data_IF_321885477520
#
_entry.id   IF_321885477520
#
_cell.length_a   1.000
_cell.length_b   1.000
_cell.length_c   1.000
_cell.angle_alpha   90.00
_cell.angle_beta   90.00
_cell.angle_gamma   90.00
#
_symmetry.space_group_name_H-M   'P 1'
#
loop_
_entity.id
_entity.type
_entity.pdbx_description
1 polymer ?
#
# COMPACT_ATOMS: atom_id res chain seq x y z
N UNK A 1 -34.71 -63.46 -20.57
CA UNK A 1 -33.55 -63.70 -21.40
C UNK A 1 -31.71 -64.24 -20.46
N UNK A 2 -31.64 -62.88 -19.37
CA UNK A 2 -30.58 -63.06 -18.28
C UNK A 2 -30.65 -64.16 -17.02
N UNK A 3 -31.92 -64.78 -16.95
CA UNK A 3 -32.48 -65.74 -16.13
C UNK A 3 -31.56 -67.25 -16.22
N UNK A 4 -31.90 -67.40 -17.74
CA UNK A 4 -31.36 -68.38 -18.50
C UNK A 4 -30.30 -68.64 -18.80
N UNK A 5 -29.42 -67.65 -18.70
CA UNK A 5 -27.83 -67.75 -18.79
C UNK A 5 -27.13 -67.90 -17.43
N UNK A 6 -27.53 -68.18 -16.55
CA UNK A 6 -27.12 -67.85 -14.89
C UNK A 6 -26.62 -69.83 -14.62
N UNK A 7 -27.08 -70.63 -15.51
CA UNK A 7 -26.69 -72.09 -14.87
C UNK A 7 -25.83 -72.40 -15.02
N UNK A 8 -24.68 -71.91 -15.89
CA UNK A 8 -23.98 -72.34 -16.58
C UNK A 8 -22.36 -71.45 -15.97
N UNK A 9 -22.99 -70.28 -15.41
CA UNK A 9 -22.28 -69.57 -14.99
C UNK A 9 -20.84 -69.92 -13.55
N UNK A 10 -19.77 -70.40 -13.62
CA UNK A 10 -18.88 -70.43 -12.94
C UNK A 10 -18.56 -69.82 -11.69
N UNK A 11 -17.97 -70.47 -10.42
CA UNK A 11 -18.66 -68.90 -9.29
C UNK A 11 -17.73 -68.37 -9.39
N UNK A 12 -16.06 -68.64 -10.16
CA UNK A 12 -15.14 -67.74 -10.74
C UNK A 12 -15.40 -66.48 -11.47
N UNK A 13 -16.28 -67.03 -12.36
CA UNK A 13 -16.64 -65.88 -13.23
C UNK A 13 -17.47 -64.77 -12.92
N UNK A 14 -18.36 -65.12 -11.67
CA UNK A 14 -19.20 -64.62 -10.93
C UNK A 14 -18.96 -63.39 -9.90
N UNK A 15 -17.54 -63.89 -9.45
CA UNK A 15 -16.71 -63.20 -8.60
C UNK A 15 -15.66 -62.00 -8.93
N UNK A 16 -15.42 -62.39 -10.30
CA UNK A 16 -14.62 -61.54 -11.09
C UNK A 16 -15.70 -60.53 -11.78
N UNK A 17 -16.81 -60.85 -12.35
CA UNK A 17 -17.77 -59.07 -12.38
C UNK A 17 -17.60 -58.51 -11.52
N UNK A 18 -18.11 -59.34 -10.02
CA UNK A 18 -18.70 -58.62 -8.92
C UNK A 18 -17.86 -57.57 -8.51
N UNK A 19 -16.22 -58.00 -8.45
CA UNK A 19 -15.35 -56.95 -8.13
C UNK A 19 -14.78 -56.03 -9.12
N UNK A 20 -14.83 -56.51 -10.61
CA UNK A 20 -14.82 -55.44 -11.50
C UNK A 20 -16.31 -54.23 -11.79
N UNK A 21 -17.17 -54.53 -11.43
CA UNK A 21 -18.55 -54.15 -11.21
C UNK A 21 -18.05 -52.79 -9.50
N UNK A 22 -17.63 -53.72 -8.35
CA UNK A 22 -17.27 -52.85 -7.56
C UNK A 22 -16.46 -51.80 -7.90
N UNK A 23 -14.96 -52.43 -8.29
CA UNK A 23 -14.06 -51.85 -8.80
C UNK A 23 -14.17 -50.97 -9.17
N UNK A 24 -14.95 -50.98 -10.31
CA UNK A 24 -15.49 -49.92 -11.94
C UNK A 24 -16.19 -48.90 -10.63
N UNK A 25 -17.14 -48.97 -9.97
CA UNK A 25 -18.10 -48.58 -9.18
C UNK A 25 -17.01 -47.16 -8.13
N UNK A 26 -16.02 -48.15 -7.64
CA UNK A 26 -15.21 -47.10 -6.69
C UNK A 26 -13.45 -46.34 -7.07
N UNK A 27 -13.34 -47.12 -8.13
CA UNK A 27 -11.83 -46.36 -8.72
C UNK A 27 -12.25 -45.76 -9.52
N UNK A 28 -13.22 -45.55 -10.47
CA UNK A 28 -13.54 -44.53 -11.37
C UNK A 28 -14.01 -42.97 -10.56
N UNK A 29 -14.74 -43.11 -9.48
CA UNK A 29 -15.04 -41.22 -8.81
C UNK A 29 -13.16 -41.17 -7.89
N UNK A 30 -12.63 -42.62 -7.24
CA UNK A 30 -11.49 -42.13 -6.67
C UNK A 30 -10.45 -41.57 -7.55
N UNK A 31 -10.46 -41.88 -8.96
CA UNK A 31 -9.52 -41.50 -10.15
C UNK A 31 -10.32 -40.51 -10.49
N UNK A 32 -11.09 -40.44 -10.57
CA UNK A 32 -12.01 -39.00 -10.78
C UNK A 32 -11.92 -37.58 -10.05
N UNK A 33 -12.05 -38.00 -8.56
CA UNK A 33 -11.30 -36.94 -7.24
C UNK A 33 -9.85 -36.77 -7.44
N UNK A 34 -9.21 -37.72 -7.78
CA UNK A 34 -7.28 -38.20 -7.72
C UNK A 34 -7.13 -37.07 -9.18
N UNK A 35 -7.43 -36.86 -10.56
CA UNK A 35 -7.41 -36.60 -11.52
C UNK A 35 -8.45 -34.63 -11.65
N UNK A 36 -8.99 -34.70 -10.51
CA UNK A 36 -9.24 -33.27 -10.08
C UNK A 36 -8.49 -32.48 -8.93
N UNK A 37 -7.99 -33.53 -8.45
CA UNK A 37 -6.68 -33.01 -7.44
C UNK A 37 -5.80 -32.57 -8.08
N UNK A 38 -5.08 -33.15 -9.05
CA UNK A 38 -3.88 -32.78 -9.60
C UNK A 38 -3.95 -31.60 -10.52
N UNK A 39 -4.71 -30.79 -11.14
CA UNK A 39 -5.04 -29.96 -11.60
C UNK A 39 -5.57 -28.56 -10.73
N UNK A 40 -5.78 -28.86 -9.20
CA UNK A 40 -6.36 -27.93 -8.15
C UNK A 40 -5.07 -27.58 -7.55
N UNK A 41 -3.98 -28.61 -7.49
CA UNK A 41 -3.02 -28.61 -6.78
C UNK A 41 -1.83 -27.60 -7.37
N UNK A 42 -1.66 -28.34 -8.78
CA UNK A 42 -1.00 -27.25 -9.66
C UNK A 42 -1.62 -26.07 -10.27
N UNK A 43 -3.00 -25.50 -9.67
CA UNK A 43 -3.31 -24.21 -9.92
C UNK A 43 -2.99 -23.60 -8.34
N UNK A 44 -3.17 -24.36 -7.09
CA UNK A 44 -2.50 -23.90 -6.05
C UNK A 44 -0.87 -23.87 -5.94
N UNK A 45 -0.15 -24.53 -6.69
CA UNK A 45 1.75 -24.72 -7.11
C UNK A 45 1.65 -23.18 -8.13
N UNK A 46 0.74 -22.90 -8.89
CA UNK A 46 0.81 -21.79 -9.75
C UNK A 46 0.37 -20.54 -9.43
N UNK A 47 -0.56 -20.58 -8.08
CA UNK A 47 -0.67 -19.61 -7.23
C UNK A 47 0.20 -19.12 -6.69
N UNK A 48 1.13 -20.18 -5.89
CA UNK A 48 2.19 -19.70 -5.15
C UNK A 48 3.65 -19.48 -5.44
N UNK A 49 4.11 -19.41 -6.96
CA UNK A 49 5.12 -19.36 -7.50
C UNK A 49 5.44 -18.00 -8.94
N UNK A 50 4.25 -17.42 -9.60
CA UNK A 50 4.46 -16.42 -10.13
C UNK A 50 3.15 -15.78 -10.34
N UNK A 51 3.41 -14.44 -10.46
CA UNK A 51 3.04 -13.30 -9.70
C UNK A 51 2.22 -12.62 -11.17
N UNK A 52 2.30 -12.36 -12.08
CA UNK A 52 2.01 -11.77 -13.45
C UNK A 52 1.02 -12.54 -14.36
N UNK A 53 1.00 -13.53 -14.52
CA UNK A 53 0.00 -14.42 -15.72
C UNK A 53 -1.15 -14.93 -15.05
N UNK A 54 -1.00 -14.83 -13.42
CA UNK A 54 -2.49 -15.27 -12.64
C UNK A 54 -2.96 -14.60 -12.30
N UNK A 55 -2.78 -12.96 -12.26
CA UNK A 55 -3.68 -12.03 -12.16
C UNK A 55 -4.50 -11.88 -13.24
N UNK A 56 -3.71 -11.93 -14.47
CA UNK A 56 -4.21 -11.36 -15.43
C UNK A 56 -5.38 -12.63 -15.99
N UNK A 57 -5.07 -14.09 -15.99
CA UNK A 57 -6.28 -15.03 -16.08
C UNK A 57 -7.25 -15.15 -15.18
N UNK A 58 -6.95 -14.53 -13.55
CA UNK A 58 -7.76 -14.29 -12.60
C UNK A 58 -8.65 -13.42 -12.95
N UNK A 59 -8.42 -12.24 -13.10
CA UNK A 59 -9.46 -10.83 -13.89
C UNK A 59 -10.33 -11.61 -15.19
N UNK A 60 -9.54 -12.36 -16.13
CA UNK A 60 -9.94 -13.23 -17.52
C UNK A 60 -11.02 -14.18 -16.75
N UNK A 61 -10.89 -14.76 -15.90
CA UNK A 61 -11.90 -15.82 -15.48
C UNK A 61 -13.30 -15.10 -14.50
N UNK A 62 -12.34 -14.09 -14.12
CA UNK A 62 -14.33 -12.95 -13.46
C UNK A 62 -14.73 -12.43 -14.13
N UNK A 63 -14.11 -11.88 -15.47
CA UNK A 63 -14.76 -11.09 -16.51
C UNK A 63 -15.29 -12.29 -17.57
N UNK A 64 -15.17 -13.52 -17.52
CA UNK A 64 -16.02 -14.11 -18.27
C UNK A 64 -17.38 -15.15 -17.59
N UNK A 65 -17.06 -15.08 -16.09
CA UNK A 65 -18.15 -15.55 -15.56
C UNK A 65 -19.52 -14.88 -15.46
N UNK A 66 -19.52 -13.73 -16.06
CA UNK A 66 -21.15 -12.62 -16.03
C UNK A 66 -21.62 -13.44 -17.53
N UNK A 67 -20.42 -13.43 -18.77
CA UNK A 67 -21.12 -13.74 -19.87
C UNK A 67 -21.35 -15.30 -19.80
N UNK A 68 -20.33 -16.09 -19.42
CA UNK A 68 -21.15 -17.59 -19.40
C UNK A 68 -22.63 -17.42 -18.82
N UNK A 69 -22.64 -17.18 -17.28
CA UNK A 69 -23.97 -17.15 -16.83
C UNK A 69 -25.53 -16.38 -17.77
N UNK A 70 -25.30 -15.37 -18.47
CA UNK A 70 -25.78 -14.57 -19.68
C UNK A 70 -25.91 -15.54 -20.54
N UNK A 71 -25.31 -16.41 -21.08
CA UNK A 71 -25.48 -17.12 -21.95
C UNK A 71 -26.49 -18.49 -21.65
N UNK A 72 -25.51 -18.75 -20.19
CA UNK A 72 -26.50 -19.77 -19.93
C UNK A 72 -28.18 -19.38 -19.31
N UNK A 73 -28.17 -18.38 -18.97
CA UNK A 73 -29.57 -17.86 -18.67
C UNK A 73 -30.45 -17.56 -20.04
N UNK A 74 -29.61 -16.90 -21.09
CA UNK A 74 -30.37 -17.00 -22.19
C UNK A 74 -30.55 -18.09 -23.01
N UNK A 75 -30.23 -19.07 -22.73
CA UNK A 75 -30.47 -20.23 -22.71
C UNK A 75 -31.42 -21.54 -21.83
N UNK A 76 -31.67 -20.58 -20.73
CA UNK A 76 -33.14 -21.27 -19.89
C UNK A 76 -33.96 -20.44 -20.15
N UNK A 77 -34.09 -19.10 -20.64
CA UNK A 77 -34.77 -18.25 -21.03
C UNK A 77 -35.60 -18.32 -22.04
N UNK A 78 -35.70 -19.53 -22.93
CA UNK A 78 -36.72 -19.68 -23.67
C UNK A 78 -37.74 -20.24 -23.33
N UNK A 79 -38.59 -20.14 -21.52
CA UNK A 79 -39.63 -19.49 -21.06
C UNK A 79 -39.16 -18.23 -20.24
N UNK A 80 -40.12 -17.48 -21.13
CA UNK A 80 -40.53 -16.05 -20.63
C UNK A 80 -40.60 -15.60 -19.34
N UNK A 81 -39.59 -15.20 -18.77
CA UNK A 81 -39.97 -13.80 -17.54
C UNK A 81 -39.00 -12.40 -17.62
N UNK A 82 -39.51 -11.56 -17.99
CA UNK A 82 -39.62 -10.36 -18.00
C UNK A 82 -38.22 -9.39 -17.00
N UNK A 83 -38.83 -10.14 -15.53
CA UNK A 83 -38.13 -9.46 -14.46
C UNK A 83 -36.63 -10.00 -14.14
N UNK A 84 -36.40 -11.44 -14.92
CA UNK A 84 -34.84 -11.96 -14.96
C UNK A 84 -33.83 -11.08 -15.30
N UNK A 85 -34.23 -10.06 -16.51
CA UNK A 85 -33.55 -8.98 -17.11
C UNK A 85 -32.56 -8.02 -16.54
N UNK A 86 -33.63 -7.49 -15.84
CA UNK A 86 -33.37 -6.15 -14.62
C UNK A 86 -32.08 -6.53 -13.68
N UNK A 87 -32.23 -7.86 -13.26
CA UNK A 87 -31.70 -8.77 -12.29
C UNK A 87 -30.07 -9.02 -12.75
N UNK A 88 -30.15 -9.62 -14.19
CA UNK A 88 -28.93 -10.17 -15.01
C UNK A 88 -28.58 -8.29 -15.88
N UNK A 89 -28.89 -7.48 -15.61
CA UNK A 89 -28.08 -6.43 -16.08
C UNK A 89 -27.57 -5.47 -14.57
N UNK A 90 -28.27 -5.65 -13.61
CA UNK A 90 -27.87 -5.17 -11.77
C UNK A 90 -26.55 -6.11 -11.80
N UNK A 91 -26.44 -7.60 -11.27
CA UNK A 91 -25.77 -8.23 -11.47
C UNK A 91 -24.26 -7.77 -12.20
N UNK A 92 -24.78 -7.64 -13.59
CA UNK A 92 -23.38 -7.27 -14.55
C UNK A 92 -23.01 -5.88 -14.13
N UNK A 93 -23.33 -5.14 -13.73
CA UNK A 93 -22.60 -3.77 -13.34
C UNK A 93 -21.77 -3.99 -12.47
N UNK A 94 -22.72 -4.22 -10.91
CA UNK A 94 -22.30 -4.83 -9.73
C UNK A 94 -20.48 -5.81 -10.00
N UNK A 95 -20.62 -6.58 -10.63
CA UNK A 95 -19.35 -7.37 -11.29
C UNK A 95 -18.81 -6.39 -11.75
N UNK A 96 -18.88 -5.47 -13.23
CA UNK A 96 -17.70 -4.63 -13.93
C UNK A 96 -17.31 -3.64 -12.55
N UNK A 97 -18.21 -2.72 -11.72
CA UNK A 97 -17.85 -1.64 -10.92
C UNK A 97 -16.57 -2.71 -9.96
N UNK A 98 -17.02 -3.76 -9.82
CA UNK A 98 -16.09 -4.77 -8.31
C UNK A 98 -14.59 -4.99 -9.33
N UNK A 99 -15.44 -5.34 -10.64
CA UNK A 99 -13.52 -5.52 -11.56
C UNK A 99 -12.58 -4.75 -11.64
N UNK A 100 -13.82 -3.22 -11.93
CA UNK A 100 -13.02 -2.11 -12.18
C UNK A 100 -12.51 -1.37 -10.75
N UNK A 101 -12.59 -1.61 -9.68
CA UNK A 101 -12.44 -1.11 -8.19
C UNK A 101 -11.37 -2.22 -8.30
N UNK A 102 -11.51 -3.74 -8.14
CA UNK A 102 -10.29 -4.18 -8.36
C UNK A 102 -8.78 -4.37 -8.92
N UNK A 103 -9.25 -3.61 -10.01
CA UNK A 103 -7.84 -2.80 -11.28
C UNK A 103 -7.66 -1.61 -10.43
N UNK A 104 -8.57 -0.80 -10.04
CA UNK A 104 -8.22 0.43 -9.74
C UNK A 104 -7.71 0.89 -8.37
N UNK A 105 -8.29 -0.23 -7.41
CA UNK A 105 -7.62 -0.07 -6.15
C UNK A 105 -5.85 -0.38 -6.26
N UNK A 106 -5.10 0.43 -5.78
CA UNK A 106 -3.80 -0.15 -6.54
C UNK A 106 -3.26 -1.39 -5.28
N UNK A 107 -3.21 -2.69 -5.94
CA UNK A 107 -1.14 -3.01 -5.85
C UNK A 107 -0.92 -1.75 -4.36
N UNK A 108 -1.11 -2.09 -3.81
CA UNK A 108 -0.22 -1.34 -2.42
C UNK A 108 -0.17 -2.01 -1.35
N UNK A 109 -0.03 -3.48 -1.45
CA UNK A 109 0.30 -4.59 -0.19
C UNK A 109 0.87 -5.27 -1.23
N UNK A 110 1.13 -5.24 -2.75
CA UNK A 110 1.60 -6.35 -3.54
C UNK A 110 2.88 -5.86 -4.64
N UNK A 111 3.34 -4.84 -4.40
CA UNK A 111 4.44 -4.14 -4.86
C UNK A 111 5.47 -3.90 -4.05
N UNK A 112 4.97 -3.76 -2.90
CA UNK A 112 6.13 -4.00 -1.54
C UNK A 112 6.97 -5.70 -1.48
N UNK A 113 6.55 -6.35 -1.77
CA UNK A 113 6.97 -7.86 -2.09
C UNK A 113 7.90 -7.83 -3.31
N UNK A 114 7.52 -7.33 -4.19
CA UNK A 114 8.61 -7.38 -5.36
C UNK A 114 9.86 -6.36 -5.40
N UNK A 115 9.75 -5.42 -5.08
CA UNK A 115 11.09 -4.92 -4.63
C UNK A 115 12.44 -5.26 -3.84
N UNK A 116 11.51 -5.84 -3.32
CA UNK A 116 12.40 -6.51 -2.04
C UNK A 116 13.62 -8.06 -2.49
N UNK A 117 12.99 -7.95 -4.19
CA UNK A 117 13.47 -9.19 -4.69
C UNK A 117 14.77 -8.71 -5.23
N UNK A 118 14.50 -7.21 -6.06
CA UNK A 118 15.25 -6.32 -6.72
C UNK A 118 16.27 -5.45 -6.23
N UNK A 119 16.44 -5.74 -4.96
CA UNK A 119 17.89 -5.40 -4.20
C UNK A 119 18.73 -6.37 -3.46
N UNK A 120 18.52 -7.56 -3.53
CA UNK A 120 19.12 -9.06 -2.93
C UNK A 120 20.59 -9.13 -4.22
N UNK A 121 20.32 -8.43 -5.52
CA UNK A 121 21.60 -8.86 -6.12
C UNK A 121 22.78 -7.19 -6.42
N UNK A 122 22.36 -7.04 -5.26
CA UNK A 122 23.35 -5.21 -5.22
C UNK A 122 23.71 -5.96 -4.06
N UNK A 123 23.72 -6.86 -3.19
CA UNK A 123 23.93 -6.88 -1.65
C UNK A 123 25.62 -8.16 -1.57
N UNK A 124 26.11 -8.45 -2.91
CA UNK A 124 27.26 -9.15 -2.96
C UNK A 124 28.74 -8.15 -3.23
N UNK A 125 28.47 -6.64 -3.66
CA UNK A 125 29.67 -5.99 -3.66
C UNK A 125 29.99 -4.71 -2.73
N UNK A 126 29.05 -4.96 -1.50
CA UNK A 126 29.47 -3.83 -0.36
C UNK A 126 30.53 -4.73 0.08
N UNK A 127 32.21 -4.54 -0.27
CA UNK A 127 32.94 -4.40 0.47
C UNK A 127 32.72 -3.80 1.65
N UNK A 128 33.45 -4.31 2.76
CA UNK A 128 33.43 -3.80 4.34
C UNK A 128 34.39 -2.39 3.86
N UNK A 129 33.78 -1.58 3.44
CA UNK A 129 34.36 -0.06 3.85
C UNK A 129 33.46 1.36 4.39
N UNK A 130 33.39 1.08 5.52
CA UNK A 130 32.71 2.65 7.04
C UNK A 130 33.67 3.55 5.97
N UNK A 131 33.66 4.06 5.05
CA UNK A 131 34.00 4.95 5.04
C UNK A 131 32.61 6.34 4.56
N UNK A 132 32.51 6.96 5.75
CA UNK A 132 30.91 7.45 5.85
C UNK A 132 31.30 9.13 4.48
N UNK A 133 31.34 8.61 3.42
CA UNK A 133 31.11 9.65 2.48
C UNK A 133 29.74 10.45 2.41
N UNK A 134 29.72 11.53 2.65
CA UNK A 134 28.32 12.33 2.60
C UNK A 134 28.15 12.69 1.17
N UNK A 135 26.80 12.50 0.72
CA UNK A 135 26.88 12.77 -0.74
C UNK A 135 27.38 13.94 -0.81
N UNK A 136 28.04 14.26 -1.84
CA UNK A 136 28.09 15.44 -2.16
C UNK A 136 27.32 16.40 -2.51
N UNK A 137 26.98 17.35 -2.81
CA UNK A 137 25.37 18.55 -2.69
C UNK A 137 25.47 18.48 -3.95
N UNK A 138 24.31 17.30 -4.34
CA UNK A 138 23.80 17.39 -6.04
C UNK A 138 23.37 18.96 -6.34
N UNK A 139 23.69 19.48 -7.64
CA UNK A 139 23.33 20.90 -8.02
C UNK A 139 22.73 21.35 -7.20
N UNK A 140 22.32 21.75 -6.35
CA UNK A 140 20.93 22.27 -5.61
C UNK A 140 21.27 23.54 -4.36
N UNK A 141 20.13 24.00 -4.15
CA UNK A 141 20.28 25.03 -3.02
C UNK A 141 20.40 24.83 -1.72
N UNK A 142 22.18 25.06 -1.26
CA UNK A 142 22.60 24.92 -0.23
C UNK A 142 22.16 25.64 0.90
N UNK A 143 22.57 25.31 2.21
CA UNK A 143 22.00 25.99 3.44
C UNK A 143 22.73 27.30 3.51
N UNK A 144 23.99 27.38 3.34
CA UNK A 144 24.84 29.25 3.30
C UNK A 144 24.11 29.74 2.10
N UNK A 145 23.84 29.73 0.98
CA UNK A 145 22.92 30.42 0.23
C UNK A 145 21.19 30.34 0.47
N UNK A 146 20.58 29.67 0.98
CA UNK A 146 19.34 30.09 1.67
C UNK A 146 19.66 30.53 3.21
N UNK A 147 20.42 30.79 3.89
CA UNK A 147 20.39 31.33 4.90
C UNK A 147 20.84 32.88 4.68
N UNK A 148 22.01 33.18 3.71
CA UNK A 148 22.23 34.27 3.49
C UNK A 148 21.00 35.49 2.92
N UNK A 149 20.00 34.83 1.50
CA UNK A 149 18.99 35.62 1.15
C UNK A 149 17.59 35.49 1.52
N UNK A 150 17.12 34.42 1.83
CA UNK A 150 15.70 33.85 2.88
C UNK A 150 15.76 33.51 4.69
N UNK A 151 16.54 33.96 5.51
CA UNK A 151 16.61 33.50 6.57
C UNK A 151 16.89 35.46 7.14
N UNK A 152 18.09 35.13 8.11
CA UNK A 152 18.23 36.99 9.64
C UNK A 152 18.64 37.68 8.39
N UNK A 153 19.70 37.77 7.84
CA UNK A 153 20.53 38.52 7.14
C UNK A 153 19.53 39.40 6.39
N UNK A 154 18.25 38.62 5.80
CA UNK A 154 17.73 39.30 4.55
C UNK A 154 16.15 40.02 4.89
N UNK A 155 15.60 39.66 6.24
CA UNK A 155 15.00 40.09 7.21
C UNK A 155 15.27 41.34 8.08
N UNK A 156 16.53 41.74 8.10
CA UNK A 156 17.70 42.46 9.08
C UNK A 156 17.57 43.56 8.38
N UNK A 157 17.53 43.42 6.89
CA UNK A 157 17.06 44.73 5.67
C UNK A 157 16.17 44.91 5.54
N UNK A 158 15.23 44.16 5.32
CA UNK A 158 13.65 44.49 4.95
C UNK A 158 13.12 43.90 5.89
N UNK A 159 11.80 43.95 5.51
CA UNK A 159 10.60 43.34 6.74
C UNK A 159 10.40 41.49 6.25
N UNK A 160 9.96 40.74 7.45
CA UNK A 160 10.06 39.44 7.95
C UNK A 160 9.19 39.34 6.09
N UNK A 161 7.85 39.96 6.46
CA UNK A 161 6.60 39.52 5.43
C UNK A 161 7.13 39.80 3.89
N UNK A 162 8.24 40.95 3.95
CA UNK A 162 8.60 41.04 2.61
C UNK A 162 9.55 40.09 2.07
N UNK A 163 10.41 39.77 2.91
CA UNK A 163 11.80 38.04 2.47
C UNK A 163 10.82 37.46 2.81
N UNK A 164 9.65 36.96 3.14
CA UNK A 164 8.89 35.66 2.60
C UNK A 164 8.61 35.82 1.25
N UNK A 165 8.04 37.09 1.21
CA UNK A 165 7.26 36.92 -0.43
C UNK A 165 8.28 36.91 -1.56
N UNK A 166 9.12 37.40 -0.99
CA UNK A 166 10.84 36.92 -2.29
C UNK A 166 11.12 36.12 -2.00
N UNK A 167 10.98 34.97 -0.75
CA UNK A 167 11.70 34.16 -0.68
C UNK A 167 10.76 32.62 -1.92
N UNK A 168 9.12 33.09 -1.62
CA UNK A 168 8.15 32.30 -2.05
C UNK A 168 8.29 31.48 -3.04
N UNK A 169 9.24 32.04 -4.40
CA UNK A 169 9.77 30.82 -5.55
C UNK A 169 10.45 29.53 -5.13
N UNK A 170 11.18 29.68 -3.98
CA UNK A 170 11.35 28.49 -3.60
C UNK A 170 10.91 27.53 -2.98
N UNK A 171 9.15 27.41 -2.97
CA UNK A 171 8.91 26.44 -2.57
C UNK A 171 8.62 25.53 -3.09
N UNK A 172 9.03 24.14 -2.84
CA UNK A 172 8.54 22.99 -4.12
C UNK A 172 10.39 22.81 -4.24
N UNK A 173 11.10 23.17 -3.83
CA UNK A 173 12.38 23.20 -4.00
C UNK A 173 13.20 21.92 -3.63
N UNK A 174 13.99 21.15 -4.02
CA UNK A 174 14.99 20.05 -3.50
C UNK A 174 15.76 20.96 -3.06
N UNK A 175 15.94 20.39 -1.71
CA UNK A 175 17.55 21.13 -0.65
C UNK A 175 18.20 19.17 -0.33
N UNK A 176 18.87 19.32 -0.20
CA UNK A 176 20.48 18.45 0.88
C UNK A 176 20.92 18.81 1.53
N UNK A 177 20.33 18.99 2.68
CA UNK A 177 21.24 19.59 3.82
C UNK A 177 21.49 18.85 5.18
N UNK A 178 22.60 19.05 5.96
CA UNK A 178 22.77 18.78 7.11
C UNK A 178 22.93 19.09 8.59
N UNK A 179 22.36 19.06 10.15
CA UNK A 179 22.56 19.70 11.13
C UNK A 179 22.28 18.54 11.91
N UNK A 180 21.76 19.24 13.40
CA UNK A 180 22.10 18.33 14.52
C UNK A 180 20.56 18.68 15.07
N UNK A 181 20.00 17.58 15.58
CA UNK A 181 18.74 17.32 15.85
C UNK A 181 18.92 18.27 17.34
N UNK A 182 17.59 18.63 17.48
CA UNK A 182 17.41 19.73 18.73
C UNK A 182 16.19 19.31 19.49
N UNK A 183 15.24 18.71 18.98
CA UNK A 183 13.78 18.21 19.07
C UNK A 183 13.20 17.18 18.05
N UNK A 184 12.52 16.26 18.92
CA UNK A 184 11.56 15.70 17.49
C UNK A 184 9.93 15.32 18.65
N UNK A 185 9.19 15.79 17.79
CA UNK A 185 7.73 16.24 18.29
C UNK A 185 6.98 15.68 17.15
N UNK A 186 5.90 14.95 18.09
CA UNK A 186 4.73 14.44 16.71
C UNK A 186 3.99 15.66 16.50
N UNK A 187 3.65 16.16 15.73
CA UNK A 187 3.15 17.09 15.22
C UNK A 187 1.26 17.14 14.86
N UNK A 188 1.31 15.69 14.38
CA UNK A 188 0.10 15.58 13.85
C UNK A 188 -0.30 13.91 13.77
N UNK A 189 -1.70 13.80 14.39
CA UNK A 189 -2.04 12.16 14.20
C UNK A 189 -3.01 12.37 13.45
N UNK A 190 -3.22 11.59 12.67
CA UNK A 190 -4.70 11.81 11.87
C UNK A 190 -5.20 10.39 11.57
N UNK A 191 -6.60 9.94 11.78
CA UNK A 191 -6.78 8.69 11.85
C UNK A 191 -8.24 8.89 11.06
N UNK A 192 -8.22 8.53 9.85
CA UNK A 192 -9.41 8.97 9.04
C UNK A 192 -10.05 7.43 9.12
N UNK A 193 -10.11 6.25 9.54
CA UNK A 193 -10.62 4.80 10.14
C UNK A 193 -11.31 5.25 10.94
N UNK A 194 -10.32 5.64 12.28
CA UNK A 194 -11.40 6.12 13.34
C UNK A 194 -12.86 7.34 13.07
N UNK A 195 -12.09 8.16 12.51
CA UNK A 195 -13.00 9.40 12.02
C UNK A 195 -13.92 9.26 10.88
N UNK A 196 -14.08 8.12 10.34
CA UNK A 196 -15.29 8.04 9.56
C UNK A 196 -16.25 7.15 10.36
N UNK A 197 -15.68 5.93 11.13
CA UNK A 197 -16.21 4.88 12.15
C UNK A 197 -17.21 6.23 13.08
N UNK A 198 -17.11 6.91 13.32
CA UNK A 198 -17.69 8.07 14.26
C UNK A 198 -18.52 8.39 13.31
N UNK A 199 -18.78 8.69 12.21
CA UNK A 199 -19.85 8.95 11.44
C UNK A 199 -21.23 7.75 11.64
N UNK A 200 -21.10 6.72 12.17
CA UNK A 200 -22.04 5.46 12.21
C UNK A 200 -22.73 5.48 13.69
N UNK A 201 -23.74 5.28 14.13
CA UNK A 201 -24.65 4.88 15.11
C UNK A 201 -23.35 4.42 16.05
N UNK A 202 -23.43 4.55 17.39
CA UNK A 202 -22.72 3.96 18.48
C UNK A 202 -22.39 2.49 18.79
N UNK A 203 -23.27 1.81 18.02
CA UNK A 203 -23.66 0.15 18.13
C UNK A 203 -22.52 -0.31 16.93
N UNK A 204 -22.87 0.49 15.50
CA UNK A 204 -21.77 -0.07 14.60
C UNK A 204 -20.78 0.66 14.67
N UNK A 205 -20.55 1.47 15.24
CA UNK A 205 -19.15 2.11 15.03
C UNK A 205 -17.56 1.24 16.36
N UNK A 206 -18.43 0.76 17.40
CA UNK A 206 -17.55 0.32 18.25
C UNK A 206 -17.37 -1.31 17.47
N UNK A 207 -18.22 -1.84 17.34
CA UNK A 207 -18.21 -3.41 16.45
C UNK A 207 -17.52 -3.28 15.74
N UNK A 208 -17.21 -2.21 14.84
CA UNK A 208 -16.83 -2.14 13.59
C UNK A 208 -15.22 -2.19 14.05
N UNK A 209 -14.88 -0.91 15.18
CA UNK A 209 -13.29 -0.80 15.34
C UNK A 209 -13.09 -1.86 16.11
N UNK A 210 -13.77 -2.74 16.81
CA UNK A 210 -13.55 -3.82 17.47
C UNK A 210 -12.81 -4.80 16.40
N UNK A 211 -13.88 -4.88 15.51
CA UNK A 211 -13.17 -5.76 14.32
C UNK A 211 -12.58 -5.41 13.51
N UNK A 212 -11.71 -4.52 13.49
CA UNK A 212 -10.94 -4.10 12.63
C UNK A 212 -9.50 -3.42 13.35
N UNK A 213 -9.85 -2.91 14.57
CA UNK A 213 -8.95 -2.40 15.52
C UNK A 213 -8.06 -3.50 16.38
N UNK A 214 -7.22 -3.56 17.26
CA UNK A 214 -7.08 -4.20 18.37
C UNK A 214 -7.66 -3.97 19.41
N UNK A 215 -7.85 -5.57 20.40
CA UNK A 215 -8.70 -5.40 21.76
C UNK A 215 -7.39 -4.62 22.79
N UNK A 216 -7.85 -3.98 23.48
CA UNK A 216 -7.14 -3.52 24.76
C UNK A 216 -7.37 -4.89 25.73
N UNK A 217 -6.39 -5.24 26.13
CA UNK A 217 -6.02 -6.38 26.97
C UNK A 217 -6.52 -6.20 28.15
N UNK A 218 -7.42 -7.08 29.20
CA UNK A 218 -7.76 -7.22 30.60
C UNK A 218 -6.72 -6.24 31.51
N UNK A 219 -6.08 -7.63 31.58
CA UNK A 219 -4.75 -6.78 32.07
C UNK A 219 -3.32 -6.41 31.36
N UNK A 220 -2.94 -4.75 32.37
CA UNK A 220 -1.93 -4.27 31.81
C UNK A 220 -0.81 -5.11 32.32
N UNK A 221 0.53 -5.27 31.59
CA UNK A 221 1.73 -5.61 32.10
C UNK A 221 2.10 -4.77 33.43
N UNK A 222 2.74 -5.11 34.14
CA UNK A 222 3.39 -4.32 35.57
C UNK A 222 4.72 -3.83 34.75
N UNK A 223 5.30 -2.94 35.38
CA UNK A 223 6.73 -2.15 35.23
C UNK A 223 6.26 -0.96 34.43
N UNK A 224 7.25 -0.12 34.43
CA UNK A 224 7.58 0.73 33.53
C UNK A 224 7.88 0.74 32.25
N UNK A 225 7.47 -0.46 30.94
CA UNK A 225 7.62 -0.47 29.94
C UNK A 225 6.89 0.34 28.93
N UNK A 226 6.84 0.94 27.84
CA UNK A 226 6.11 1.66 26.84
C UNK A 226 5.04 0.98 26.46
N UNK A 227 5.14 -0.20 26.68
CA UNK A 227 3.80 -1.08 26.51
C UNK A 227 3.10 -1.49 27.65
N UNK A 228 3.28 -1.45 28.95
CA UNK A 228 2.48 -1.04 29.88
C UNK A 228 1.84 0.14 30.51
N UNK A 229 2.54 1.23 29.40
CA UNK A 229 2.12 2.85 29.63
C UNK A 229 1.02 2.47 28.97
N UNK A 230 1.41 2.14 27.47
CA UNK A 230 0.55 2.54 26.31
C UNK A 230 -1.17 1.69 27.00
N UNK A 231 -1.03 0.69 27.30
CA UNK A 231 -1.83 -0.41 27.49
C UNK A 231 -2.88 0.05 28.96
N UNK A 232 -2.26 1.34 30.04
CA UNK A 232 -2.97 1.77 30.99
C UNK A 232 -3.30 2.79 30.36
N UNK A 233 -2.78 3.74 29.32
CA UNK A 233 -3.70 5.11 28.76
C UNK A 233 -5.06 4.19 28.03
N UNK A 234 -4.75 3.27 27.20
CA UNK A 234 -5.70 2.79 26.92
C UNK A 234 -7.15 2.05 27.56
N UNK A 235 -6.89 2.13 28.51
CA UNK A 235 -7.65 1.78 29.67
C UNK A 235 -8.61 2.88 30.11
N UNK A 236 -7.73 3.94 30.73
CA UNK A 236 -8.03 5.18 30.77
C UNK A 236 -9.76 5.74 29.75
N UNK A 237 -9.54 5.89 28.36
CA UNK A 237 -11.04 5.88 27.43
C UNK A 237 -11.56 5.00 27.61
N UNK A 238 -11.91 4.18 28.29
CA UNK A 238 -13.05 3.12 28.74
C UNK A 238 -13.29 2.47 27.23
N UNK A 239 -12.46 2.24 26.04
CA UNK A 239 -12.79 1.50 25.31
C UNK A 239 -12.51 -0.09 25.38
N UNK A 240 -12.92 -0.94 24.88
CA UNK A 240 -12.34 -2.35 24.68
C UNK A 240 -11.91 -2.32 23.42
N UNK A 241 -11.48 -1.74 22.75
CA UNK A 241 -10.88 -1.94 21.11
C UNK A 241 -9.73 -0.86 21.10
N UNK A 242 -8.62 -0.28 20.11
CA UNK A 242 -8.36 0.94 19.60
C UNK A 242 -7.51 0.53 18.35
N UNK A 243 -7.73 1.61 17.64
CA UNK A 243 -7.33 2.23 15.96
C UNK A 243 -5.73 2.23 15.60
N UNK A 244 -5.17 2.58 16.93
CA UNK A 244 -3.63 3.04 16.83
C UNK A 244 -2.86 2.74 15.22
N UNK A 245 -3.10 1.35 15.09
CA UNK A 245 -2.20 0.77 13.93
C UNK A 245 -2.80 1.80 12.86
N UNK A 246 -3.62 1.95 12.46
CA UNK A 246 -4.39 2.45 11.75
C UNK A 246 -4.10 4.27 11.73
N UNK A 247 -3.50 5.06 12.68
CA UNK A 247 -3.09 6.30 12.82
C UNK A 247 -1.76 7.04 11.73
N UNK A 248 -2.12 7.89 11.06
CA UNK A 248 -0.84 8.32 10.32
C UNK A 248 -0.85 9.28 11.25
N UNK A 249 0.64 9.18 11.33
CA UNK A 249 1.70 10.20 12.12
C UNK A 249 2.34 11.15 11.67
N UNK A 250 2.58 12.58 11.38
CA UNK A 250 3.54 13.00 11.02
C UNK A 250 4.69 13.61 12.21
N UNK A 251 5.68 13.70 11.71
CA UNK A 251 6.90 13.74 12.69
C UNK A 251 7.24 15.38 12.76
N UNK A 252 7.39 16.08 13.67
CA UNK A 252 8.17 17.48 13.14
C UNK A 252 10.07 17.42 14.01
N UNK A 253 11.04 17.32 12.87
CA UNK A 253 12.00 17.55 13.62
C UNK A 253 12.68 18.85 13.81
N UNK A 254 13.02 19.22 14.83
CA UNK A 254 14.03 20.34 14.75
C UNK A 254 15.29 20.60 14.83
N UNK A 255 15.36 20.58 13.47
CA UNK A 255 17.09 20.55 13.55
C UNK A 255 17.62 21.90 12.98
N UNK A 256 18.84 22.33 14.40
CA UNK A 256 19.93 23.02 14.19
C UNK A 256 20.70 23.34 12.90
N UNK A 257 20.90 24.30 12.10
CA UNK A 257 21.99 24.34 10.91
C UNK A 257 23.54 25.20 11.76
N UNK A 258 24.68 24.47 11.21
CA UNK A 258 25.74 25.11 11.36
C UNK A 258 25.92 26.33 10.40
N UNK A 259 25.58 27.30 11.02
CA UNK A 259 26.35 28.53 10.14
C UNK A 259 27.79 28.52 9.98
N UNK A 260 28.76 28.69 8.43
CA UNK A 260 29.47 28.89 8.57
C UNK A 260 30.55 29.92 9.32
N UNK A 261 29.55 31.28 9.33
CA UNK A 261 29.75 32.48 10.03
C UNK A 261 30.08 32.33 11.47
N UNK A 262 31.07 33.07 11.82
CA UNK A 262 32.07 32.20 13.31
C UNK A 262 30.65 33.77 14.17
N UNK A 263 30.27 34.23 13.82
CA UNK A 263 29.44 35.06 14.66
C UNK A 263 27.79 34.41 14.51
N UNK A 264 27.34 33.68 13.47
CA UNK A 264 25.54 33.72 13.67
C UNK A 264 25.12 33.00 14.80
N UNK A 265 23.80 33.42 14.70
CA UNK A 265 22.91 32.82 15.92
C UNK A 265 22.73 31.36 15.27
N UNK A 266 22.43 30.34 15.97
CA UNK A 266 22.14 28.99 15.33
C UNK A 266 20.44 28.83 15.00
N UNK A 267 20.50 28.94 13.60
CA UNK A 267 19.45 28.55 12.69
C UNK A 267 18.82 27.51 12.62
N UNK A 268 17.55 27.45 13.40
CA UNK A 268 16.57 26.13 13.68
C UNK A 268 15.82 25.94 12.15
N UNK A 269 15.48 24.64 11.58
CA UNK A 269 14.90 24.35 10.24
C UNK A 269 13.95 23.33 11.16
N UNK A 270 12.59 23.40 10.80
CA UNK A 270 11.67 21.91 10.52
C UNK A 270 11.79 21.25 9.80
N UNK A 271 12.07 19.90 9.96
CA UNK A 271 11.73 18.94 8.84
C UNK A 271 10.48 18.43 9.13
N UNK A 272 9.44 18.19 8.22
CA UNK A 272 8.13 17.28 8.47
C UNK A 272 8.45 15.99 7.63
N UNK A 273 8.48 14.82 8.78
CA UNK A 273 8.62 13.96 8.38
C UNK A 273 7.32 12.95 8.20
N UNK A 274 6.52 12.39 7.54
CA UNK A 274 5.21 11.94 7.25
C UNK A 274 5.36 10.26 7.97
N UNK A 275 4.13 9.82 7.98
CA UNK A 275 4.50 8.75 8.29
C UNK A 275 5.22 7.24 8.35
N UNK A 276 5.72 7.17 7.05
CA UNK A 276 6.65 6.64 6.47
C UNK A 276 8.18 6.58 7.33
N UNK A 277 8.14 7.72 7.97
CA UNK A 277 9.67 7.89 8.62
C UNK A 277 9.38 7.90 10.59
N UNK A 278 8.41 7.39 10.51
CA UNK A 278 7.88 7.13 12.02
C UNK A 278 8.92 5.97 12.80
N UNK A 279 9.42 4.34 12.68
CA UNK A 279 10.71 4.06 13.04
C UNK A 279 12.01 4.54 13.43
N UNK A 280 12.16 5.75 12.37
CA UNK A 280 13.65 5.83 11.94
C UNK A 280 13.24 7.20 13.11
N UNK A 281 12.48 8.08 13.26
CA UNK A 281 12.01 9.82 14.09
C UNK A 281 11.92 9.36 15.37
N UNK A 282 11.34 7.98 16.00
CA UNK A 282 11.11 7.56 16.76
C UNK A 282 12.37 7.36 17.78
N UNK A 283 13.65 7.11 16.98
CA UNK A 283 15.23 6.42 17.76
C UNK A 283 15.68 7.76 17.87
N UNK A 284 15.52 8.59 17.39
CA UNK A 284 16.29 9.72 17.30
C UNK A 284 16.41 10.71 18.13
N UNK A 285 17.33 11.17 18.89
CA UNK A 285 17.78 11.77 20.21
C UNK A 285 17.97 13.09 19.74
N UNK A 286 18.03 14.36 20.85
CA UNK A 286 18.82 15.67 20.90
C UNK A 286 20.36 15.46 20.38
N UNK A 287 20.73 16.24 19.65
CA UNK A 287 22.33 16.38 19.42
C UNK A 287 22.64 15.61 18.15
N UNK A 288 21.50 14.45 17.86
CA UNK A 288 22.04 13.72 16.61
C UNK A 288 22.20 14.60 15.75
N UNK A 289 23.46 13.61 14.74
CA UNK A 289 23.62 14.70 13.42
C UNK A 289 22.90 14.06 12.09
N UNK A 290 22.19 14.20 11.40
CA UNK A 290 21.88 13.84 10.77
C UNK A 290 22.01 14.66 9.01
N UNK A 291 21.79 13.80 8.03
CA UNK A 291 21.90 14.66 6.98
C UNK A 291 20.38 13.89 5.78
N UNK A 292 19.94 15.03 5.60
CA UNK A 292 18.58 15.07 5.02
C UNK A 292 18.38 15.39 3.65
N UNK A 293 17.37 14.84 2.66
CA UNK A 293 16.96 15.53 1.81
C UNK A 293 15.60 15.52 1.80
N UNK A 294 15.23 16.76 0.88
CA UNK A 294 13.51 17.13 0.84
C UNK A 294 13.26 18.36 0.04
N UNK A 295 11.74 18.39 0.53
CA UNK A 295 11.25 19.78 -0.51
C UNK A 295 10.81 21.03 0.51
N UNK A 296 10.55 21.86 0.06
CA UNK A 296 10.38 23.12 0.85
C UNK A 296 9.15 23.54 0.51
N UNK A 297 8.94 23.23 1.91
CA UNK A 297 7.31 24.11 2.07
C UNK A 297 7.27 25.68 2.08
N UNK A 298 6.07 26.11 1.31
CA UNK A 298 5.77 27.46 1.51
C UNK A 298 5.56 28.04 2.98
N UNK A 299 5.15 27.50 3.65
CA UNK A 299 4.99 27.57 5.29
C UNK A 299 6.33 27.53 5.96
N UNK A 300 6.27 29.30 6.62
CA UNK A 300 7.36 29.41 7.03
C UNK A 300 8.59 29.51 6.37
N UNK A 301 8.87 29.87 5.17
CA UNK A 301 9.81 29.92 3.82
C UNK A 301 9.72 31.51 4.04
N UNK A 302 11.21 32.09 4.23
CA UNK A 302 12.11 33.54 4.76
C UNK A 302 11.50 33.63 6.26
N UNK A 303 11.02 32.60 6.89
CA UNK A 303 10.50 32.61 8.19
C UNK A 303 11.57 32.13 9.06
N UNK A 304 12.18 32.38 10.98
CA UNK A 304 13.07 32.10 11.33
C UNK A 304 12.87 30.38 11.48
N UNK A 305 12.31 29.47 11.07
CA UNK A 305 11.96 28.38 11.35
C UNK A 305 11.43 27.69 9.76
N UNK A 306 12.33 27.61 8.82
CA UNK A 306 11.82 26.91 7.27
C UNK A 306 11.33 25.70 7.52
N UNK A 307 10.43 25.55 7.01
CA UNK A 307 9.49 24.12 6.72
C UNK A 307 9.93 23.53 5.45
N UNK A 308 10.52 21.72 5.93
CA UNK A 308 11.00 20.84 4.79
C UNK A 308 9.93 19.89 4.93
N UNK A 309 9.65 19.28 3.73
CA UNK A 309 9.08 18.12 3.54
C UNK A 309 9.92 16.78 3.28
N UNK A 310 10.13 15.96 3.76
CA UNK A 310 11.39 14.96 4.35
C UNK A 310 10.65 14.01 2.67
N UNK A 311 12.00 13.85 2.26
CA UNK A 311 12.54 12.74 1.26
C UNK A 311 13.22 11.46 1.39
N UNK A 312 14.14 11.67 2.23
CA UNK A 312 14.95 11.00 2.35
C UNK A 312 15.80 11.28 3.98
N UNK A 313 16.39 10.36 4.45
CA UNK A 313 17.28 10.77 5.55
C UNK A 313 18.10 9.84 6.09
N UNK A 314 18.96 10.33 6.14
CA UNK A 314 20.08 9.27 6.78
C UNK A 314 20.95 9.99 8.22
N UNK A 315 21.91 8.62 8.65
CA UNK A 315 22.17 9.21 9.99
C UNK A 315 23.95 9.46 9.69
N UNK A 316 24.00 10.01 9.86
CA UNK A 316 25.95 10.79 9.82
C UNK A 316 26.29 10.25 11.00
N UNK A 317 25.95 11.11 12.52
CA UNK A 317 26.53 10.97 14.01
C UNK A 317 25.23 10.96 15.06
N UNK A 318 24.78 9.70 15.12
CA UNK A 318 23.72 9.30 16.23
C UNK A 318 23.99 8.24 17.31
N UNK A 319 23.41 8.66 18.21
CA UNK A 319 23.46 7.49 19.45
C UNK A 319 23.12 6.38 19.00
N UNK A 320 22.29 6.17 18.07
CA UNK A 320 22.06 4.60 17.74
C UNK A 320 23.07 4.68 16.53
N UNK A 321 24.39 3.76 16.38
CA UNK A 321 24.62 3.76 15.15
C UNK A 321 23.83 2.71 13.63
N UNK A 322 23.48 1.92 14.45
CA UNK A 322 22.40 0.96 13.61
C UNK A 322 21.40 1.79 12.44
N UNK A 323 21.28 2.87 12.21
CA UNK A 323 20.26 3.59 11.72
C UNK A 323 20.38 3.41 10.19
N UNK A 324 19.58 2.48 9.27
CA UNK A 324 20.12 2.65 8.03
C UNK A 324 19.38 3.79 7.33
N UNK A 325 19.81 4.75 6.14
CA UNK A 325 19.06 5.15 5.79
C UNK A 325 17.98 5.07 4.82
N UNK A 326 16.82 6.00 4.85
CA UNK A 326 15.47 5.94 4.96
C UNK A 326 15.34 6.64 3.60
N UNK A 327 14.39 6.36 2.91
CA UNK A 327 14.07 7.33 1.44
C UNK A 327 12.60 6.97 0.73
N UNK A 328 11.70 8.04 0.76
CA UNK A 328 10.19 7.90 0.52
C UNK A 328 9.81 7.50 -1.14
N UNK A 329 9.30 6.25 -1.06
CA UNK A 329 9.42 5.38 -2.98
C UNK A 329 9.09 6.94 -3.06
N UNK A 330 9.67 7.29 -4.59
CA UNK A 330 8.94 8.08 -5.24
C UNK A 330 7.47 8.03 -5.82
N UNK A 331 6.21 8.83 -5.57
CA UNK A 331 4.62 8.28 -6.45
C UNK A 331 5.06 8.18 -7.61
N UNK A 332 5.32 7.08 -8.32
CA UNK A 332 5.58 7.35 -9.73
C UNK A 332 3.59 7.13 -10.44
N UNK A 333 3.10 8.36 -10.11
CA UNK A 333 2.25 8.36 -10.67
C UNK A 333 1.75 8.58 -12.25
N UNK A 334 1.52 7.14 -12.40
CA UNK A 334 1.41 6.97 -13.93
C UNK A 334 0.73 8.34 -14.61
N UNK A 335 1.12 8.99 -15.88
CA UNK A 335 0.85 9.90 -16.30
C UNK A 335 -0.51 10.28 -16.32
N UNK A 336 -1.38 11.25 -15.76
CA UNK A 336 -2.65 11.68 -15.93
C UNK A 336 -2.87 10.84 -17.57
N UNK A 337 -2.32 11.29 -18.33
CA UNK A 337 -2.33 10.84 -19.90
C UNK A 337 -2.50 9.31 -20.19
N UNK A 338 -1.80 8.59 -19.58
CA UNK A 338 -1.86 7.04 -19.99
C UNK A 338 -3.22 6.50 -18.86
N UNK A 339 -3.62 7.31 -18.11
CA UNK A 339 -4.88 6.90 -17.56
C UNK A 339 -5.97 7.20 -18.77
N UNK A 340 -5.63 8.39 -19.12
CA UNK A 340 -6.49 9.10 -20.47
C UNK A 340 -6.81 8.26 -22.01
N UNK A 341 -5.23 7.89 -22.21
CA UNK A 341 -5.25 6.83 -23.28
C UNK A 341 -5.72 5.59 -23.32
N UNK A 342 -5.51 4.35 -21.26
CA UNK A 342 -6.17 3.40 -21.74
C UNK A 342 -7.68 3.38 -22.08
N UNK A 343 -8.24 4.71 -20.74
CA UNK A 343 -9.75 5.34 -21.13
C UNK A 343 -9.86 5.33 -22.23
N UNK A 344 -9.33 5.80 -23.54
CA UNK A 344 -9.68 5.85 -24.75
C UNK A 344 -10.11 4.75 -25.45
N UNK A 345 -8.73 4.35 -25.47
CA UNK A 345 -8.75 2.55 -25.96
C UNK A 345 -9.60 1.78 -25.51
N UNK A 346 -10.32 1.65 -24.53
CA UNK A 346 -11.11 1.03 -23.94
C UNK A 346 -12.78 1.63 -24.59
N UNK A 347 -12.85 2.87 -24.68
CA UNK A 347 -13.86 3.68 -25.38
C UNK A 347 -14.43 2.96 -26.48
N UNK A 348 -12.58 3.07 -27.41
CA UNK A 348 -13.07 2.45 -29.22
C UNK A 348 -13.03 1.29 -29.39
N UNK A 349 -12.57 0.30 -28.25
CA UNK A 349 -12.90 -0.94 -28.35
C UNK A 349 -14.31 -1.53 -28.06
N UNK A 350 -14.81 -0.75 -26.82
CA UNK A 350 -16.56 -1.08 -26.63
C UNK A 350 -17.47 -0.35 -27.52
N UNK A 351 -16.97 0.91 -28.13
CA UNK A 351 -17.99 1.32 -29.34
C UNK A 351 -17.83 0.01 -30.56
N UNK A 352 -16.65 -0.15 -30.80
CA UNK A 352 -16.29 -1.41 -32.34
C UNK A 352 -17.40 -2.55 -31.86
N UNK A 353 -17.27 -2.86 -30.43
CA UNK A 353 -18.07 -4.43 -30.36
C UNK A 353 -19.25 -4.26 -30.06
N UNK A 354 -19.79 -2.80 -29.75
CA UNK A 354 -21.46 -2.70 -29.38
C UNK A 354 -21.87 -2.13 -31.31
N UNK A 355 -21.33 -1.54 -32.11
CA UNK A 355 -21.59 -0.69 -33.15
C UNK A 355 -21.24 -2.03 -34.48
N UNK A 356 -20.13 -2.63 -33.85
CA UNK A 356 -19.44 -3.20 -35.24
C UNK A 356 -20.70 -4.68 -35.89
N UNK A 357 -21.94 -5.05 -35.13
CA UNK A 357 -23.26 -5.75 -35.13
C UNK A 357 -23.93 -5.05 -36.65
N UNK A 358 -24.02 -3.53 -35.78
CA UNK A 358 -24.96 -3.24 -36.09
C UNK A 358 -25.21 -2.26 -37.84
N UNK A 359 -23.77 -2.40 -38.49
CA UNK A 359 -23.17 -1.69 -39.72
C UNK A 359 -23.33 -3.05 -40.70
N UNK A 360 -23.35 -3.96 -40.51
CA UNK A 360 -23.96 -5.30 -41.52
C UNK A 360 -24.84 -5.46 -41.55
N UNK A 361 -26.02 -4.30 -42.27
CA UNK A 361 -27.14 -5.09 -42.90
C UNK A 361 -27.88 -3.90 -43.56
N UNK A 362 -27.11 -3.83 -44.92
CA UNK A 362 -28.12 -3.26 -46.19
C UNK A 362 -27.01 -4.24 -47.28
#
# INVERSE_FOLDING_TARGET
>A
IAVLSAESATKFGLLRAAFSIVGLGFCVPLIGVLLLLLPALAILKTLTSTTLLVKAASSSFVAALPFALSWWIAKLHRRGTVHAGRLVLALQLICSVVAMVMLIYPVSNSTLSSISYLQEEQHASATKESTHNIPEPESGLTWDMYHQHCHQPAWEQSSVAVTQLSCSPLSGTSVSWNGYVTSVEVTKISNPLASGLQLFPSLLSSTLACLIGEQVPLVCPEGRSTEAGQCRLHHLTGRKCHLDSWANVEVTLSVKMKSKRMWGTDAQVRVVAEHFFKNFTAVLQPQDRIWFKGELLADGLGGPAPKISLQQIDCLDCHKSDLLMMRKPGLLIASVTTLIDVGQLALQSFIGFVLGPMIRFT
#
